data_IF_515757828209
#
_entry.id   IF_515757828209
#
_cell.length_a   1.000
_cell.length_b   1.000
_cell.length_c   1.000
_cell.angle_alpha   90.00
_cell.angle_beta   90.00
_cell.angle_gamma   90.00
#
_symmetry.space_group_name_H-M   'P 1'
#
loop_
_entity.id
_entity.type
_entity.pdbx_description
1 polymer ?
#
# COMPACT_ATOMS: atom_id res chain seq x y z
N UNK A 1 6.49 -12.50 -7.66
CA UNK A 1 6.48 -11.55 -9.08
C UNK A 1 5.34 -11.30 -9.70
N UNK A 2 4.78 -12.50 -10.27
CA UNK A 2 3.43 -12.82 -10.74
C UNK A 2 2.00 -12.74 -9.79
N UNK A 3 2.58 -13.24 -8.68
CA UNK A 3 1.48 -12.97 -7.62
C UNK A 3 1.39 -11.38 -7.30
N UNK A 4 2.36 -10.74 -6.97
CA UNK A 4 1.78 -9.34 -7.15
C UNK A 4 1.20 -8.61 -8.07
N UNK A 5 1.55 -8.92 -9.32
CA UNK A 5 0.60 -8.28 -10.74
C UNK A 5 -0.63 -8.80 -10.59
N UNK A 6 -0.64 -10.57 -10.66
CA UNK A 6 -2.37 -11.08 -10.09
C UNK A 6 -2.91 -10.60 -8.88
N UNK A 7 -2.24 -10.04 -8.03
CA UNK A 7 -2.80 -9.51 -6.86
C UNK A 7 -3.66 -7.94 -7.65
N UNK A 8 -2.48 -7.05 -7.50
CA UNK A 8 -3.01 -6.03 -8.14
C UNK A 8 -4.54 -6.05 -9.11
N UNK A 9 -4.29 -6.99 -10.40
CA UNK A 9 -5.01 -6.84 -11.82
C UNK A 9 -6.23 -7.27 -10.77
N UNK A 10 -6.68 -8.00 -9.95
CA UNK A 10 -7.81 -8.12 -9.24
C UNK A 10 -8.56 -6.86 -8.96
N UNK A 11 -7.38 -6.17 -8.16
CA UNK A 11 -8.03 -4.70 -7.54
C UNK A 11 -8.37 -3.71 -8.53
N UNK A 12 -7.29 -3.83 -9.60
CA UNK A 12 -7.59 -3.05 -10.66
C UNK A 12 -9.08 -3.05 -11.46
N UNK A 13 -9.20 -4.64 -11.79
CA UNK A 13 -10.84 -4.89 -12.23
C UNK A 13 -11.64 -4.27 -11.44
N UNK A 14 -11.74 -4.24 -9.93
CA UNK A 14 -12.84 -3.95 -9.72
C UNK A 14 -12.89 -2.44 -9.60
N UNK A 15 -11.89 -1.48 -9.29
CA UNK A 15 -12.09 -0.20 -9.83
C UNK A 15 -12.18 0.12 -11.23
N UNK A 16 -12.05 -0.53 -12.39
CA UNK A 16 -12.40 -0.33 -13.76
C UNK A 16 -13.94 0.19 -13.70
N UNK A 17 -14.69 -0.59 -13.23
CA UNK A 17 -16.14 -0.87 -13.40
C UNK A 17 -16.93 0.31 -12.59
N UNK A 18 -15.89 1.12 -11.53
CA UNK A 18 -16.68 2.10 -10.85
C UNK A 18 -16.48 3.49 -11.44
N UNK A 19 -17.33 4.34 -11.01
CA UNK A 19 -17.30 5.67 -11.29
C UNK A 19 -16.22 6.73 -10.18
N UNK A 20 -15.83 8.01 -9.92
CA UNK A 20 -14.74 8.39 -9.04
C UNK A 20 -15.49 8.53 -7.59
N UNK A 21 -16.69 8.86 -7.20
CA UNK A 21 -17.48 8.72 -5.74
C UNK A 21 -17.53 6.98 -5.42
N UNK A 22 -17.66 6.05 -6.38
CA UNK A 22 -17.77 4.49 -6.16
C UNK A 22 -16.71 4.30 -5.98
N UNK A 23 -15.56 4.60 -6.53
CA UNK A 23 -13.43 4.06 -6.46
C UNK A 23 -13.37 4.12 -4.56
N UNK A 24 -14.01 6.03 -4.39
CA UNK A 24 -13.38 6.23 -2.88
C UNK A 24 -14.35 4.79 -1.91
N UNK A 25 -15.48 4.92 -2.53
CA UNK A 25 -16.07 4.03 -1.33
C UNK A 25 -15.68 2.65 -1.30
N UNK A 26 -15.60 2.33 -2.57
CA UNK A 26 -14.49 0.67 -2.72
C UNK A 26 -13.16 0.92 -1.77
N UNK A 27 -12.46 2.09 -2.34
CA UNK A 27 -11.68 2.04 -1.43
C UNK A 27 -11.59 2.31 0.22
N UNK A 28 -12.52 3.05 0.66
CA UNK A 28 -12.70 2.58 2.24
C UNK A 28 -12.79 1.50 2.58
N UNK A 29 -13.74 0.51 2.04
CA UNK A 29 -13.94 -0.64 2.17
C UNK A 29 -13.37 -1.50 2.25
N UNK A 30 -12.40 -1.41 1.41
CA UNK A 30 -10.62 -2.27 1.39
C UNK A 30 -9.97 -2.23 2.56
N UNK A 31 -10.12 -0.75 2.95
CA UNK A 31 -9.78 -0.18 4.13
C UNK A 31 -10.26 -0.78 5.75
N UNK A 32 -11.16 -1.30 5.87
CA UNK A 32 -12.15 -1.96 6.82
C UNK A 32 -11.20 -3.56 7.41
N UNK A 33 -10.57 -4.12 5.98
CA UNK A 33 -9.93 -5.53 6.29
C UNK A 33 -8.85 -5.35 6.41
N UNK A 34 -8.27 -4.13 6.67
CA UNK A 34 -6.85 -3.93 7.09
C UNK A 34 -6.43 -4.56 7.95
N UNK A 35 -4.92 -5.12 8.00
CA UNK A 35 -4.51 -5.93 9.35
C UNK A 35 -3.97 -5.07 9.98
N UNK A 36 -4.24 -4.42 11.10
CA UNK A 36 -3.80 -3.49 11.91
C UNK A 36 -2.47 -3.51 12.59
N UNK A 37 -1.62 -3.07 12.46
CA UNK A 37 -0.63 -2.93 13.59
C UNK A 37 -0.87 -2.42 15.21
N UNK A 38 0.04 -3.34 15.99
CA UNK A 38 -0.50 -3.22 17.31
C UNK A 38 -0.29 -1.71 17.58
N UNK A 39 -0.67 -1.46 18.71
CA UNK A 39 -0.45 0.18 18.90
C UNK A 39 0.96 0.24 19.78
N UNK A 40 1.38 -0.80 20.04
CA UNK A 40 2.98 -0.58 20.41
C UNK A 40 3.72 -0.44 20.01
N UNK A 41 2.92 -0.82 18.48
CA UNK A 41 4.48 -0.99 17.28
C UNK A 41 4.00 0.38 16.40
N UNK A 42 3.13 1.33 16.86
CA UNK A 42 2.86 2.70 16.01
C UNK A 42 4.41 3.43 16.93
N UNK A 43 5.36 3.88 16.00
CA UNK A 43 6.84 4.14 16.72
C UNK A 43 6.73 5.26 15.81
N UNK A 44 7.68 6.09 16.04
CA UNK A 44 8.71 6.65 14.81
C UNK A 44 9.34 5.88 14.34
N UNK A 45 9.75 4.95 14.26
CA UNK A 45 10.72 3.94 13.33
C UNK A 45 9.72 3.40 12.68
N UNK A 46 8.20 3.05 12.51
CA UNK A 46 7.14 2.69 11.84
C UNK A 46 6.52 3.94 11.22
N UNK A 47 6.48 5.15 11.92
CA UNK A 47 5.66 5.97 11.24
C UNK A 47 6.11 6.53 9.62
N UNK A 48 5.09 6.73 8.62
CA UNK A 48 5.20 7.08 7.46
C UNK A 48 5.17 8.51 7.54
N UNK A 49 6.25 9.38 7.40
CA UNK A 49 6.55 10.91 7.79
C UNK A 49 5.53 11.57 5.98
N UNK A 50 5.30 11.35 5.23
CA UNK A 50 5.22 11.39 3.86
C UNK A 50 3.44 11.79 4.05
N UNK A 51 3.20 11.42 5.11
CA UNK A 51 1.24 10.95 5.51
C UNK A 51 1.00 12.63 6.11
N UNK A 52 -0.09 12.92 5.34
CA UNK A 52 -0.46 14.09 6.73
C UNK A 52 -1.17 13.73 7.60
N UNK A 53 -1.78 12.13 7.29
CA UNK A 53 -2.19 11.53 8.82
C UNK A 53 -1.49 10.70 9.23
N UNK A 54 -2.05 10.39 10.46
CA UNK A 54 -1.58 9.56 11.35
C UNK A 54 -0.97 8.14 10.63
N UNK A 55 -0.37 7.89 10.29
CA UNK A 55 0.25 6.42 9.59
C UNK A 55 1.38 5.61 10.11
N UNK A 56 1.12 4.34 10.12
CA UNK A 56 1.94 3.56 10.52
C UNK A 56 1.93 2.46 9.42
N UNK A 57 3.84 1.47 9.52
CA UNK A 57 3.73 0.61 8.58
C UNK A 57 4.73 -0.03 8.98
N UNK A 58 4.59 -1.97 9.58
CA UNK A 58 5.80 -2.55 10.02
C UNK A 58 5.87 -3.45 9.10
N UNK A 59 7.00 -4.00 8.74
CA UNK A 59 7.09 -5.20 8.06
C UNK A 59 7.18 -6.66 8.84
N UNK A 60 6.59 -7.61 8.86
CA UNK A 60 6.48 -8.99 9.40
C UNK A 60 7.69 -9.92 8.44
N UNK A 61 8.48 -10.55 8.90
CA UNK A 61 8.80 -11.64 8.20
C UNK A 61 9.05 -13.17 8.87
N UNK A 62 8.44 -13.88 7.96
CA UNK A 62 7.85 -15.86 8.39
C UNK A 62 8.89 -16.23 7.33
N UNK A 63 10.22 -16.75 7.77
CA UNK A 63 11.51 -17.26 6.35
C UNK A 63 11.82 -16.05 5.93
N UNK A 64 11.89 -16.07 4.42
CA UNK A 64 11.74 -15.04 3.65
C UNK A 64 10.38 -14.53 3.22
N UNK A 65 9.55 -14.85 3.34
CA UNK A 65 8.19 -13.87 2.79
C UNK A 65 8.10 -13.19 4.35
N UNK A 66 6.71 -11.96 3.23
CA UNK A 66 6.81 -10.76 4.14
C UNK A 66 5.61 -10.42 4.45
N UNK A 67 5.16 -10.03 5.43
CA UNK A 67 4.20 -9.62 5.53
C UNK A 67 3.64 -7.93 6.18
N UNK A 68 2.96 -7.29 5.92
CA UNK A 68 2.89 -5.48 6.52
C UNK A 68 1.51 -5.56 7.32
N UNK A 69 1.46 -5.12 7.96
CA UNK A 69 0.93 -4.47 9.13
C UNK A 69 0.70 -3.19 9.19
N UNK A 70 -0.32 -2.34 9.24
CA UNK A 70 -0.53 -1.43 8.91
C UNK A 70 -1.64 -0.24 10.00
N UNK A 71 -1.15 1.12 9.62
CA UNK A 71 -2.69 2.01 10.31
C UNK A 71 -2.95 3.25 9.86
N UNK A 72 -3.85 3.77 10.12
CA UNK A 72 -3.81 5.91 9.49
C UNK A 72 -4.99 5.78 9.90
N UNK A 73 -5.13 7.32 10.49
CA UNK A 73 -6.39 7.84 11.04
C UNK A 73 -7.03 8.02 9.59
N UNK A 74 -6.61 8.35 8.57
CA UNK A 74 -7.33 8.38 7.14
C UNK A 74 -8.10 7.26 7.04
N UNK A 75 -9.53 7.03 6.59
CA UNK A 75 -9.99 6.17 5.69
C UNK A 75 -9.61 5.70 4.33
N UNK A 76 -9.16 6.47 3.10
CA UNK A 76 -8.45 6.60 2.13
C UNK A 76 -7.31 5.79 2.35
N UNK A 77 -6.63 6.32 3.14
CA UNK A 77 -5.06 5.90 3.41
C UNK A 77 -4.88 4.41 3.50
N UNK A 78 -6.04 3.74 4.39
CA UNK A 78 -6.08 2.59 5.28
C UNK A 78 -6.32 1.89 3.66
N UNK A 79 -7.30 2.39 3.13
CA UNK A 79 -7.41 1.36 1.73
C UNK A 79 -6.33 1.25 1.06
N UNK A 80 -5.68 2.57 0.61
CA UNK A 80 -4.58 2.28 0.11
C UNK A 80 -3.48 1.26 0.79
N UNK A 81 -3.69 1.27 2.10
CA UNK A 81 -2.34 0.57 2.54
C UNK A 81 -2.98 -0.96 2.32
N UNK A 82 -4.24 -1.08 2.40
CA UNK A 82 -4.92 -2.47 2.10
C UNK A 82 -4.55 -3.51 0.78
N UNK A 83 -4.37 -2.25 -0.03
CA UNK A 83 -3.93 -2.86 -1.18
C UNK A 83 -2.50 -3.29 -1.68
N UNK A 84 -1.43 -2.48 -0.65
CA UNK A 84 -0.30 -2.97 -0.37
C UNK A 84 -0.08 -4.22 0.45
N UNK A 85 -1.19 -4.75 1.61
CA UNK A 85 -1.01 -6.22 1.79
C UNK A 85 -1.36 -7.11 0.80
N UNK A 86 -2.69 -7.11 0.02
CA UNK A 86 -3.13 -7.70 -1.00
C UNK A 86 -2.29 -7.71 -1.90
N UNK A 87 -1.19 -6.64 -2.14
CA UNK A 87 -0.21 -7.16 -3.17
C UNK A 87 1.10 -7.67 -2.54
N UNK A 88 1.64 -7.46 -1.53
CA UNK A 88 2.81 -7.87 -1.08
C UNK A 88 2.47 -9.14 0.10
N UNK A 89 1.36 -9.85 0.67
CA UNK A 89 1.70 -9.99 1.83
C UNK A 89 1.82 -11.59 1.32
N UNK A 90 2.56 -12.64 1.83
CA UNK A 90 3.29 -13.69 1.23
C UNK A 90 4.17 -13.81 0.55
N UNK A 91 4.71 -12.45 0.21
CA UNK A 91 5.87 -12.27 -1.07
C UNK A 91 7.21 -12.54 -0.76
N UNK A 92 8.02 -13.18 -1.44
CA UNK A 92 9.48 -12.94 -1.24
C UNK A 92 10.45 -10.90 -1.26
N UNK A 93 11.04 -11.32 -0.16
CA UNK A 93 11.55 -9.54 -0.40
C UNK A 93 12.15 -9.40 -1.69
N UNK A 94 12.81 -9.97 -2.62
CA UNK A 94 13.46 -9.98 -3.63
C UNK A 94 12.45 -9.52 -4.72
N UNK A 95 10.68 -10.56 -4.57
CA UNK A 95 10.16 -10.10 -5.17
C UNK A 95 9.54 -8.72 -5.25
N UNK A 96 9.12 -8.32 -4.40
CA UNK A 96 8.48 -7.28 -3.29
C UNK A 96 9.22 -5.96 -4.06
N UNK A 97 10.97 -5.59 -3.73
CA UNK A 97 11.78 -4.78 -4.24
C UNK A 97 12.12 -4.86 -5.61
N UNK A 98 11.76 -5.47 -6.84
CA UNK A 98 12.03 -5.45 -8.16
C UNK A 98 10.78 -5.04 -8.40
N UNK A 99 9.27 -5.37 -7.68
CA UNK A 99 8.22 -4.86 -8.38
C UNK A 99 8.32 -3.35 -8.16
N UNK A 100 8.55 -2.91 -6.95
CA UNK A 100 8.81 -1.45 -6.63
C UNK A 100 9.90 -0.79 -7.59
N UNK A 101 10.59 -1.75 -7.77
CA UNK A 101 11.68 -0.80 -8.69
C UNK A 101 10.80 -0.87 -10.35
N UNK A 102 10.28 -1.31 -10.71
CA UNK A 102 9.69 -1.74 -11.88
C UNK A 102 8.92 -0.05 -12.30
N UNK A 103 8.34 0.75 -11.45
CA UNK A 103 7.61 1.84 -11.00
C UNK A 103 8.76 3.47 -11.34
N UNK A 104 8.40 3.70 -12.28
CA UNK A 104 9.73 5.58 -12.07
C UNK A 104 8.81 6.27 -10.58
N UNK A 105 7.40 6.18 -11.10
CA UNK A 105 6.51 7.11 -9.86
C UNK A 105 5.13 6.45 -9.65
N UNK A 106 5.22 7.19 -8.40
CA UNK A 106 3.46 6.43 -7.96
C UNK A 106 2.21 6.77 -8.86
N UNK A 107 2.37 7.77 -9.45
CA UNK A 107 1.23 7.80 -10.54
C UNK A 107 1.28 7.03 -11.54
N UNK A 108 2.14 6.27 -12.14
CA UNK A 108 2.40 5.19 -12.66
C UNK A 108 1.50 4.26 -12.41
N UNK A 109 1.57 3.85 -11.39
CA UNK A 109 0.94 3.09 -10.45
C UNK A 109 -0.55 3.09 -10.45
N UNK A 110 -0.83 4.65 -9.84
CA UNK A 110 -2.44 5.09 -9.65
C UNK A 110 -3.33 4.53 -11.11
N UNK A 111 -2.49 5.36 -12.27
CA UNK A 111 -3.25 5.26 -13.83
C UNK A 111 -3.23 3.86 -13.31
N UNK A 112 -2.20 2.90 -13.27
CA UNK A 112 -2.82 1.58 -13.73
C UNK A 112 -3.52 0.93 -13.05
N UNK A 113 -3.81 0.90 -11.60
CA UNK A 113 -5.03 0.71 -10.90
C UNK A 113 -6.21 1.21 -11.18
N UNK A 114 -6.29 2.60 -11.68
CA UNK A 114 -7.81 3.44 -12.50
C UNK A 114 -8.06 3.90 -11.18
N UNK A 115 -7.42 4.38 -10.31
CA UNK A 115 -7.51 5.20 -9.16
C UNK A 115 -7.08 6.76 -9.22
N UNK A 116 -6.52 7.30 -10.55
CA UNK A 116 -5.37 8.09 -10.93
C UNK A 116 -6.04 9.63 -10.11
N UNK A 117 -6.98 10.07 -10.69
CA UNK A 117 -8.00 11.07 -10.85
C UNK A 117 -8.73 11.03 -9.33
N UNK A 118 -8.95 9.84 -8.62
CA UNK A 118 -9.95 10.00 -7.53
C UNK A 118 -9.29 10.30 -6.25
N UNK A 119 -7.91 10.14 -6.25
CA UNK A 119 -6.96 10.18 -4.99
C UNK A 119 -6.50 11.64 -5.57
N UNK A 120 -6.06 12.25 -4.45
CA UNK A 120 -5.91 13.72 -4.06
C UNK A 120 -3.98 13.60 -3.89
N UNK A 121 -3.18 14.53 -4.46
CA UNK A 121 -1.96 14.59 -4.70
C UNK A 121 -1.45 14.32 -3.02
N UNK A 122 -2.30 14.82 -1.70
CA UNK A 122 -1.65 14.69 -0.95
C UNK A 122 -1.62 13.23 -0.62
N UNK A 123 -2.51 11.86 -1.05
CA UNK A 123 -2.48 10.64 -0.64
C UNK A 123 -1.96 9.94 -0.98
N UNK A 124 -1.61 10.24 -2.62
CA UNK A 124 -0.84 9.93 -3.59
C UNK A 124 0.89 9.85 -3.04
N UNK A 125 1.31 11.01 -2.31
CA UNK A 125 2.60 10.79 -1.52
C UNK A 125 2.39 10.55 -0.50
N UNK A 126 1.69 10.00 0.04
CA UNK A 126 1.55 9.46 1.26
C UNK A 126 1.90 7.80 0.57
N UNK A 127 0.73 7.39 -0.32
CA UNK A 127 1.87 5.83 -0.64
C UNK A 127 2.74 5.42 -1.29
N UNK A 128 3.53 6.57 -2.40
CA UNK A 128 4.82 6.85 -1.98
C UNK A 128 5.33 6.81 -1.48
N UNK A 129 5.59 7.35 0.05
CA UNK A 129 6.31 7.58 1.23
C UNK A 129 6.14 5.89 1.49
N UNK A 130 4.89 5.39 1.81
CA UNK A 130 4.62 3.94 2.33
C UNK A 130 5.95 2.74 1.06
N UNK A 131 5.79 2.84 0.11
CA UNK A 131 6.51 2.44 -1.02
C UNK A 131 7.58 2.23 -0.50
N UNK A 132 8.20 3.79 -0.43
CA UNK A 132 9.65 4.45 -0.34
C UNK A 132 10.13 3.54 1.03
N UNK A 133 9.09 3.33 2.23
CA UNK A 133 9.87 2.69 3.65
C UNK A 133 9.81 1.32 3.08
N UNK A 134 8.87 0.56 2.86
CA UNK A 134 9.28 -0.53 2.30
C UNK A 134 10.50 -1.07 1.99
N UNK A 135 10.38 -0.15 0.37
CA UNK A 135 11.77 -0.08 -0.11
C UNK A 135 13.14 -0.27 0.71
N UNK A 136 13.40 0.66 1.19
CA UNK A 136 14.11 1.27 2.30
C UNK A 136 14.89 0.23 3.88
N UNK A 137 13.29 -0.56 4.32
CA UNK A 137 13.45 -1.57 5.18
C UNK A 137 13.69 -3.13 4.44
N UNK A 138 13.41 -3.33 3.76
CA UNK A 138 13.90 -4.86 2.82
C UNK A 138 14.98 -4.35 2.53
N UNK A 139 15.70 -3.91 1.58
CA UNK A 139 16.95 -3.35 1.30
C UNK A 139 18.00 -3.15 2.60
N UNK A 140 17.76 -3.04 3.78
CA UNK A 140 18.37 -2.93 4.67
C UNK A 140 18.42 -4.10 5.90
N UNK A 141 17.44 -4.86 5.31
CA UNK A 141 17.03 -6.37 6.09
C UNK A 141 18.23 -7.37 6.02
#
# INVERSE_FOLDING_TARGET
MDNIKNNLANIRNGFSILDGQDKLVYLIDLGKQLDQINENDRTENTKIHACTSQTWLKLCYDNDLVTLKAFSESTIVKGLLRILQIAFNNSEKKSIINFIGSFDDCSSLFEWLNLGSAISSQRQNGFLGSLDYIKKELNDA
#
